data_IF_963053061007
#
_entry.id   IF_963053061007
#
_cell.length_a   1.000
_cell.length_b   1.000
_cell.length_c   1.000
_cell.angle_alpha   90.00
_cell.angle_beta   90.00
_cell.angle_gamma   90.00
#
_symmetry.space_group_name_H-M   'P 1'
#
loop_
_entity.id
_entity.type
_entity.pdbx_description
1 polymer ?
#
# COMPACT_ATOMS: atom_id res chain seq x y z
N UNK A 1 15.05 -9.22 -5.50
CA UNK A 1 14.53 -8.90 -4.17
C UNK A 1 14.72 -7.92 -3.63
N UNK A 2 14.11 -6.69 -3.37
CA UNK A 2 14.48 -5.52 -2.86
C UNK A 2 14.48 -5.26 -1.57
N UNK A 3 15.68 -4.96 -0.93
CA UNK A 3 15.94 -4.94 0.42
C UNK A 3 15.33 -3.69 1.09
N UNK A 4 14.21 -3.41 0.85
CA UNK A 4 13.72 -2.55 1.42
C UNK A 4 12.96 -2.00 2.62
N UNK A 5 13.81 -1.34 3.74
CA UNK A 5 13.71 -1.47 5.06
C UNK A 5 12.08 -0.69 5.55
N UNK A 6 11.63 -0.16 5.02
CA UNK A 6 10.41 0.40 5.61
C UNK A 6 9.24 -0.76 5.04
N UNK A 7 9.76 -1.91 4.57
CA UNK A 7 8.41 -3.52 4.58
C UNK A 7 8.99 -3.96 5.04
N UNK A 8 10.11 -3.74 6.04
CA UNK A 8 10.52 -5.19 7.48
C UNK A 8 9.36 -5.14 8.79
N UNK A 9 8.71 -6.35 8.77
CA UNK A 9 8.44 -6.29 9.92
C UNK A 9 8.53 -7.76 10.56
N UNK A 10 7.79 -8.04 11.81
CA UNK A 10 8.08 -9.51 12.34
C UNK A 10 6.53 -9.84 12.45
N UNK A 11 6.74 -11.35 11.45
CA UNK A 11 5.44 -11.73 11.12
C UNK A 11 4.66 -11.93 12.34
N UNK A 12 3.28 -11.81 12.07
CA UNK A 12 2.25 -12.09 13.32
C UNK A 12 2.57 -13.57 13.33
N UNK A 13 2.29 -14.29 14.80
CA UNK A 13 2.01 -15.36 15.22
C UNK A 13 0.80 -16.36 14.67
N UNK A 14 0.59 -17.20 14.38
CA UNK A 14 -0.47 -18.19 14.00
C UNK A 14 -0.54 -19.12 15.02
N UNK A 15 -1.59 -18.99 15.48
CA UNK A 15 -1.78 -19.96 16.57
C UNK A 15 -2.21 -21.57 16.34
N UNK A 16 -2.76 -21.59 14.69
CA UNK A 16 -2.67 -22.58 13.77
C UNK A 16 -2.04 -22.89 12.82
N UNK A 17 -1.59 -23.21 12.49
CA UNK A 17 -0.76 -23.41 10.98
C UNK A 17 -1.06 -24.30 10.63
N UNK A 18 -2.64 -23.97 9.72
CA UNK A 18 -3.02 -24.65 8.60
C UNK A 18 -2.13 -24.60 7.03
N UNK A 19 -2.22 -25.45 6.75
CA UNK A 19 -1.48 -25.61 5.52
C UNK A 19 -1.39 -24.82 4.49
N UNK A 20 -2.81 -23.97 4.39
CA UNK A 20 -3.18 -23.26 3.49
C UNK A 20 -2.90 -21.32 4.08
N UNK A 21 -2.56 -21.02 5.49
CA UNK A 21 -2.66 -20.24 6.03
C UNK A 21 -1.73 -18.91 6.00
N UNK A 22 -1.61 -17.98 6.66
CA UNK A 22 -0.75 -16.94 6.65
C UNK A 22 0.52 -17.23 7.52
N UNK A 23 1.52 -18.05 6.89
CA UNK A 23 2.93 -18.62 7.22
C UNK A 23 3.67 -16.97 6.97
N UNK A 24 4.69 -17.14 7.55
CA UNK A 24 5.82 -15.94 7.44
C UNK A 24 6.16 -15.63 6.10
N UNK A 25 6.28 -16.41 5.32
CA UNK A 25 6.29 -16.60 3.99
C UNK A 25 5.23 -15.70 3.06
N UNK A 26 3.91 -16.32 3.52
CA UNK A 26 3.04 -15.67 2.98
C UNK A 26 2.62 -14.27 3.06
N UNK A 27 2.94 -13.59 4.26
CA UNK A 27 3.33 -12.47 5.06
C UNK A 27 3.72 -11.77 4.21
N UNK A 28 5.18 -12.12 4.56
CA UNK A 28 6.28 -11.18 3.70
C UNK A 28 5.79 -11.10 2.05
N UNK A 29 5.63 -12.48 1.46
CA UNK A 29 4.86 -12.29 -0.02
C UNK A 29 3.98 -11.45 -0.28
N UNK A 30 3.12 -10.95 0.37
CA UNK A 30 2.15 -10.08 0.70
C UNK A 30 2.13 -8.97 0.59
N UNK A 31 3.28 -8.50 1.18
CA UNK A 31 3.67 -7.15 1.46
C UNK A 31 4.06 -6.69 0.42
N UNK A 32 5.00 -7.84 -0.06
CA UNK A 32 5.98 -7.33 -1.80
C UNK A 32 5.04 -7.28 -3.08
N UNK A 33 3.77 -8.19 -3.14
CA UNK A 33 2.91 -7.72 -3.75
C UNK A 33 1.98 -6.83 -3.76
N UNK A 34 1.62 -6.52 -2.36
CA UNK A 34 0.96 -5.02 -2.34
C UNK A 34 1.61 -3.66 -2.73
N UNK A 35 3.16 -3.81 -2.24
CA UNK A 35 3.81 -2.64 -2.67
C UNK A 35 4.23 -2.45 -4.08
N UNK A 36 3.89 -3.79 -4.64
CA UNK A 36 3.64 -3.50 -6.39
C UNK A 36 2.66 -2.58 -7.14
N UNK A 37 1.15 -3.64 -6.60
CA UNK A 37 0.30 -3.23 -7.24
C UNK A 37 -0.84 -2.26 -6.33
N UNK A 38 -0.54 -1.71 -5.33
CA UNK A 38 -1.42 -1.29 -4.36
C UNK A 38 -3.06 -1.48 -4.20
N UNK A 39 -3.15 -3.19 -4.76
CA UNK A 39 -4.17 -3.59 -4.76
C UNK A 39 -4.54 -4.74 -3.68
N UNK A 40 -5.13 -4.98 -2.45
CA UNK A 40 -5.35 -5.63 -1.63
C UNK A 40 -5.89 -6.96 -1.81
N UNK A 41 -6.90 -7.37 -2.80
CA UNK A 41 -7.68 -8.37 -3.03
C UNK A 41 -6.62 -9.04 -3.82
N UNK A 42 -5.81 -8.42 -4.91
CA UNK A 42 -4.82 -8.87 -5.94
C UNK A 42 -3.27 -9.60 -4.85
N UNK A 43 -2.86 -8.70 -3.90
CA UNK A 43 -1.78 -9.54 -3.46
C UNK A 43 -2.47 -10.74 -2.46
N UNK A 44 -3.70 -10.77 -1.52
CA UNK A 44 -3.87 -11.55 -0.84
C UNK A 44 -4.06 -13.08 -1.80
N UNK A 45 -5.05 -12.76 -3.09
CA UNK A 45 -5.46 -14.05 -3.88
C UNK A 45 -3.44 -14.52 -4.36
N UNK A 46 -2.66 -13.61 -4.33
CA UNK A 46 -1.30 -14.11 -5.11
C UNK A 46 -0.62 -15.06 -3.98
N UNK A 47 -0.95 -14.89 -2.83
CA UNK A 47 -0.49 -15.57 -1.75
C UNK A 47 -1.70 -17.20 -1.13
N UNK A 48 -2.66 -17.21 -1.98
CA UNK A 48 -3.56 -18.54 -1.88
C UNK A 48 -4.30 -17.94 -0.87
N UNK A 49 -4.64 -16.09 -0.40
CA UNK A 49 -5.37 -16.05 0.59
C UNK A 49 -6.51 -15.16 0.43
N UNK A 50 -7.53 -14.90 1.40
CA UNK A 50 -8.70 -14.01 0.96
C UNK A 50 -8.40 -13.14 1.34
N UNK A 51 -9.44 -12.00 0.98
CA UNK A 51 -9.09 -10.04 1.41
C UNK A 51 -9.49 -9.93 2.70
N UNK A 52 -10.27 -10.39 2.88
CA UNK A 52 -11.15 -10.82 4.24
C UNK A 52 -10.28 -11.33 5.49
N UNK A 53 -9.22 -12.13 5.10
CA UNK A 53 -8.19 -12.43 6.10
C UNK A 53 -7.35 -12.01 6.07
N UNK A 54 -6.83 -11.54 5.24
CA UNK A 54 -5.47 -10.37 5.34
C UNK A 54 -6.34 -9.02 6.21
N UNK A 55 -7.46 -8.36 5.93
CA UNK A 55 -8.01 -7.20 7.16
C UNK A 55 -7.78 -8.07 9.13
N UNK A 56 -8.40 -9.08 8.66
CA UNK A 56 -8.73 -9.83 10.18
C UNK A 56 -6.68 -10.03 10.53
N UNK A 57 -6.01 -10.41 10.11
CA UNK A 57 -4.28 -10.32 10.11
C UNK A 57 -4.04 -9.20 10.51
N UNK A 58 -4.28 -8.02 10.09
CA UNK A 58 -4.18 -7.16 10.58
C UNK A 58 -4.13 -6.23 11.77
N UNK A 59 -5.69 -6.82 11.71
CA UNK A 59 -6.26 -6.30 13.43
C UNK A 59 -5.40 -7.25 14.39
N UNK A 60 -5.08 -8.40 14.53
CA UNK A 60 -4.19 -9.37 15.42
C UNK A 60 -3.40 -8.53 16.47
N UNK A 61 -3.59 -8.67 17.94
CA UNK A 61 -2.49 -8.21 18.70
C UNK A 61 -0.84 -8.81 18.20
N UNK A 62 -0.49 -7.69 18.03
CA UNK A 62 0.87 -8.11 17.88
C UNK A 62 1.39 -8.38 16.64
N UNK A 63 0.67 -7.09 15.99
CA UNK A 63 0.53 -6.91 14.34
C UNK A 63 0.73 -5.69 13.96
N UNK A 64 1.15 -5.16 14.58
CA UNK A 64 1.21 -3.63 14.71
C UNK A 64 2.49 -3.21 13.44
N UNK A 65 3.65 -3.88 13.74
CA UNK A 65 5.07 -3.93 12.37
C UNK A 65 4.23 -4.28 11.26
N UNK A 66 3.20 -5.48 11.12
CA UNK A 66 2.83 -5.75 9.98
C UNK A 66 1.82 -5.03 9.61
N UNK A 67 0.91 -4.00 10.20
CA UNK A 67 0.56 -3.02 9.99
C UNK A 67 1.28 -1.59 9.56
N UNK A 68 2.09 -1.59 9.61
CA UNK A 68 2.77 -0.29 9.75
C UNK A 68 4.06 -0.58 8.13
N UNK A 69 4.06 -1.87 7.96
CA UNK A 69 4.59 -2.72 7.07
C UNK A 69 3.62 -2.34 5.34
N UNK A 70 2.66 -2.50 5.76
CA UNK A 70 1.03 -2.83 5.21
C UNK A 70 1.04 -1.43 4.91
N UNK A 71 0.87 -0.56 5.43
CA UNK A 71 0.63 0.78 5.30
C UNK A 71 1.58 1.69 4.02
N UNK A 72 2.92 1.54 4.47
CA UNK A 72 3.95 1.60 3.87
C UNK A 72 3.71 0.85 2.07
N UNK A 73 3.71 -0.62 2.21
CA UNK A 73 3.53 -1.13 0.98
C UNK A 73 2.25 -0.53 -0.08
N UNK A 74 1.51 -0.47 0.56
CA UNK A 74 0.09 0.13 -0.07
C UNK A 74 0.33 2.17 -0.49
N UNK A 75 1.44 2.32 0.07
CA UNK A 75 1.35 4.11 -0.69
C UNK A 75 2.41 3.47 -1.48
N UNK A 76 3.61 3.15 -1.84
CA UNK A 76 3.94 2.37 -2.21
C UNK A 76 3.62 1.86 -3.61
N UNK A 77 2.44 1.21 -3.46
CA UNK A 77 1.38 0.35 -4.49
C UNK A 77 0.85 1.01 -5.01
N UNK A 78 0.14 2.30 -4.46
CA UNK A 78 -0.38 3.37 -4.99
C UNK A 78 0.33 4.27 -5.75
N UNK A 79 1.44 4.28 -5.43
CA UNK A 79 2.50 6.12 -7.00
C UNK A 79 2.80 4.58 -8.35
N UNK A 80 3.32 3.42 -7.59
CA UNK A 80 3.37 2.54 -9.07
C UNK A 80 2.51 2.38 -9.75
N UNK A 81 0.98 2.05 -9.33
CA UNK A 81 0.04 2.11 -9.90
C UNK A 81 -0.23 3.51 -10.95
N UNK A 82 -0.26 4.62 -10.23
CA UNK A 82 -0.28 5.90 -10.61
C UNK A 82 0.57 6.43 -11.73
N UNK A 83 2.32 5.96 -12.13
CA UNK A 83 2.76 6.12 -12.66
C UNK A 83 2.33 4.91 -13.98
N UNK A 84 1.79 4.04 -13.80
CA UNK A 84 1.25 3.19 -14.96
C UNK A 84 0.26 3.71 -15.29
N UNK A 85 -0.55 4.06 -14.60
CA UNK A 85 -1.68 5.47 -15.29
C UNK A 85 -1.47 6.23 -16.45
N UNK A 86 -0.31 6.65 -15.69
CA UNK A 86 -0.01 7.94 -16.79
C UNK A 86 1.20 7.84 -17.40
N UNK A 87 1.87 6.71 -17.30
CA UNK A 87 2.17 5.99 -18.72
C UNK A 87 1.69 5.37 -19.79
N UNK A 88 0.44 4.86 -19.46
CA UNK A 88 -0.37 4.35 -20.28
C UNK A 88 -0.94 5.44 -21.21
N UNK A 89 -1.44 6.84 -20.24
CA UNK A 89 -2.71 7.39 -20.93
C UNK A 89 -1.25 8.05 -22.02
N UNK A 90 -0.10 8.04 -22.20
CA UNK A 90 0.59 8.61 -23.64
C UNK A 90 1.11 7.39 -24.54
N UNK A 91 0.29 6.35 -24.16
CA UNK A 91 0.53 5.26 -25.42
C UNK A 91 -1.21 5.03 -25.91
N UNK A 92 -0.72 5.74 -27.51
CA UNK A 92 -2.48 5.38 -27.66
C UNK A 92 -2.77 3.97 -28.17
N UNK A 93 -4.13 3.29 -27.45
CA UNK A 93 -4.68 2.37 -28.03
C UNK A 93 -5.33 2.02 -29.51
N UNK A 94 -4.53 0.90 -30.17
CA UNK A 94 -5.70 1.04 -31.27
C UNK A 94 -7.28 0.05 -31.33
N UNK A 95 -8.23 0.63 -31.45
CA UNK A 95 -9.75 0.13 -31.10
C UNK A 95 -9.91 0.12 -32.46
N UNK A 96 -10.76 -0.87 -32.71
CA UNK A 96 -11.43 -1.68 -33.81
C UNK A 96 -12.52 -0.66 -33.85
N UNK A 97 -12.62 0.26 -35.33
CA UNK A 97 -14.27 0.91 -35.01
C UNK A 97 -15.19 -0.66 -35.72
N UNK A 98 -16.20 -0.57 -35.09
CA UNK A 98 -16.84 -1.83 -35.61
C UNK A 98 -18.27 -0.59 -35.87
N UNK A 99 -19.00 -1.45 -37.28
CA UNK A 99 -20.51 -0.95 -37.49
C UNK A 99 -21.37 -1.73 -38.28
N UNK A 100 -22.05 -2.34 -37.38
CA UNK A 100 -22.85 -3.41 -37.89
C UNK A 100 -22.41 -4.73 -37.93
N UNK A 101 -21.34 -5.14 -37.50
CA UNK A 101 -20.75 -6.20 -37.33
C UNK A 101 -19.44 -6.11 -38.05
N UNK A 102 -19.29 -5.04 -38.68
CA UNK A 102 -17.62 -5.28 -39.23
C UNK A 102 -16.76 -4.02 -38.88
N UNK A 103 -16.06 -4.65 -38.95
CA UNK A 103 -15.29 -3.51 -38.28
C UNK A 103 -14.65 -2.58 -39.86
N UNK A 104 -15.00 -1.19 -39.44
CA UNK A 104 -14.60 -0.24 -40.66
C UNK A 104 -13.73 0.61 -40.66
N UNK A 105 -13.14 0.48 -39.34
CA UNK A 105 -11.56 1.08 -39.22
C UNK A 105 -10.82 1.15 -37.87
N UNK A 106 -9.73 1.72 -37.60
CA UNK A 106 -9.17 1.83 -36.02
C UNK A 106 -8.79 2.80 -35.57
N UNK A 107 -9.78 3.75 -34.61
CA UNK A 107 -9.29 4.53 -33.72
C UNK A 107 -7.96 4.49 -32.97
N UNK A 108 -7.22 5.16 -32.98
CA UNK A 108 -6.07 5.19 -31.89
C UNK A 108 -6.10 6.65 -30.91
N UNK A 109 -6.61 5.77 -29.68
CA UNK A 109 -6.54 6.95 -28.22
C UNK A 109 -6.23 6.80 -27.12
N UNK A 110 -6.00 7.64 -26.56
CA UNK A 110 -5.48 6.92 -25.19
C UNK A 110 -7.17 6.24 -24.61
N UNK A 111 -7.38 5.21 -23.57
CA UNK A 111 -8.34 4.62 -22.77
C UNK A 111 -8.51 5.93 -21.99
N UNK A 112 -9.68 6.31 -22.21
CA UNK A 112 -10.22 7.62 -21.46
C UNK A 112 -10.08 7.20 -20.34
N UNK A 113 -10.70 5.89 -19.67
CA UNK A 113 -10.73 5.41 -18.35
C UNK A 113 -8.89 5.57 -17.55
N UNK A 114 -8.45 5.12 -18.64
CA UNK A 114 -7.70 5.15 -17.71
C UNK A 114 -6.44 7.13 -17.91
N UNK A 115 -6.53 7.72 -18.53
CA UNK A 115 -6.69 9.10 -18.64
C UNK A 115 -7.44 9.55 -17.47
N UNK A 116 -8.46 9.64 -17.58
CA UNK A 116 -9.58 9.83 -15.86
C UNK A 116 -8.52 9.44 -15.02
N UNK A 117 -8.47 8.35 -14.50
CA UNK A 117 -7.52 7.58 -13.19
C UNK A 117 -7.13 8.29 -13.31
N UNK A 118 -5.51 8.72 -13.82
CA UNK A 118 -4.58 9.11 -13.93
C UNK A 118 -4.95 10.49 -13.62
N UNK A 119 -5.48 11.54 -14.37
CA UNK A 119 -5.92 13.03 -13.99
C UNK A 119 -6.49 12.85 -12.46
N UNK A 120 -7.73 12.08 -11.81
CA UNK A 120 -7.95 12.29 -10.65
C UNK A 120 -6.61 12.14 -9.51
N UNK A 121 -5.83 11.21 -9.79
CA UNK A 121 -4.58 11.27 -8.99
C UNK A 121 -3.50 12.33 -8.97
N UNK A 122 -3.15 12.97 -10.32
CA UNK A 122 -3.09 14.32 -10.14
C UNK A 122 -3.15 15.52 -9.46
N UNK A 123 -5.13 15.50 -9.85
CA UNK A 123 -5.86 16.55 -8.95
C UNK A 123 -5.95 15.85 -7.29
N UNK A 124 -6.21 15.22 -6.75
CA UNK A 124 -5.93 14.63 -5.32
C UNK A 124 -4.08 15.04 -5.09
N UNK A 125 -2.99 14.80 -5.69
CA UNK A 125 -2.21 15.58 -4.87
C UNK A 125 -1.80 17.16 -4.87
N UNK A 126 -2.90 17.57 -6.24
CA UNK A 126 -2.61 19.06 -5.71
C UNK A 126 -3.38 19.74 -4.81
N UNK A 127 -4.41 19.15 -4.82
CA UNK A 127 -5.73 19.29 -3.29
C UNK A 127 -5.10 18.89 -2.26
N UNK A 128 -4.48 18.27 -1.83
CA UNK A 128 -3.68 17.86 -0.42
C UNK A 128 -4.92 16.52 -0.23
N UNK A 129 -5.85 16.22 -1.14
CA UNK A 129 -6.48 14.81 -0.80
C UNK A 129 -6.09 13.74 -0.80
N UNK A 130 -4.48 13.45 -1.18
CA UNK A 130 -3.51 12.64 -0.93
C UNK A 130 -2.89 12.23 0.49
N UNK A 131 -3.06 13.39 1.00
CA UNK A 131 -2.17 13.89 2.35
C UNK A 131 -3.36 13.08 3.27
N UNK A 132 -4.85 13.50 3.02
CA UNK A 132 -6.00 13.08 3.89
C UNK A 132 -6.09 11.86 3.76
N UNK A 133 -5.54 10.60 3.10
CA UNK A 133 -6.01 9.48 2.79
C UNK A 133 -5.65 8.75 4.35
N UNK A 134 -6.60 8.06 4.65
CA UNK A 134 -6.02 7.47 6.15
C UNK A 134 -4.51 6.64 6.20
N UNK A 135 -3.96 5.64 5.38
CA UNK A 135 -2.96 4.92 5.58
C UNK A 135 -1.44 6.08 5.84
N UNK A 136 -1.62 7.33 4.61
CA UNK A 136 -1.02 7.94 5.11
C UNK A 136 -1.28 9.07 6.50
N UNK A 137 -2.19 9.36 6.51
CA UNK A 137 -2.11 9.95 7.99
C UNK A 137 -1.63 8.96 9.26
N UNK A 138 -1.96 7.64 9.15
CA UNK A 138 -1.29 6.56 9.99
C UNK A 138 0.17 6.62 9.69
N UNK A 139 0.81 6.43 8.78
CA UNK A 139 2.23 6.95 8.56
C UNK A 139 2.77 8.17 9.01
N UNK A 140 2.47 8.99 8.77
CA UNK A 140 2.53 10.76 9.29
C UNK A 140 2.68 10.70 10.81
N UNK A 141 1.39 10.27 11.71
CA UNK A 141 1.51 9.90 12.88
C UNK A 141 2.54 8.79 13.42
N UNK A 142 2.79 8.23 13.06
CA UNK A 142 4.28 6.81 12.72
C UNK A 142 4.89 7.59 13.22
N UNK A 143 5.85 7.96 12.13
CA UNK A 143 6.86 9.16 11.83
C UNK A 143 7.09 10.24 12.51
N UNK A 144 5.62 11.08 13.17
CA UNK A 144 5.59 11.91 14.32
C UNK A 144 6.31 11.44 15.78
N UNK A 145 5.12 10.16 15.73
CA UNK A 145 5.30 9.78 17.20
C UNK A 145 7.35 9.21 17.52
N UNK A 146 7.49 8.73 16.49
CA UNK A 146 9.08 8.24 16.15
C UNK A 146 10.43 9.56 16.42
N UNK A 147 10.00 10.40 16.21
CA UNK A 147 10.55 11.75 15.93
C UNK A 147 10.37 12.26 17.51
N UNK A 148 9.35 12.24 17.95
CA UNK A 148 8.46 12.68 19.52
C UNK A 148 9.71 11.59 20.58
N UNK A 149 9.27 10.51 20.29
CA UNK A 149 10.43 9.31 20.98
C UNK A 149 12.00 9.75 21.07
N UNK A 150 12.51 10.15 19.94
CA UNK A 150 13.96 10.01 20.01
C UNK A 150 14.18 11.73 20.10
N UNK A 151 13.50 12.51 20.19
CA UNK A 151 13.65 13.85 20.85
C UNK A 151 13.31 14.09 22.68
N UNK A 152 12.56 12.95 23.15
CA UNK A 152 12.93 13.09 24.46
C UNK A 152 13.99 13.41 25.29
N UNK A 153 14.24 13.99 25.83
CA UNK A 153 15.35 13.44 26.81
C UNK A 153 14.78 12.95 27.91
N UNK A 154 15.70 11.69 28.25
CA UNK A 154 15.54 10.58 29.52
C UNK A 154 15.22 11.93 30.55
N UNK A 155 13.91 11.87 30.58
CA UNK A 155 13.97 12.42 31.96
C UNK A 155 14.10 11.30 32.98
N UNK A 156 15.54 11.65 33.57
CA UNK A 156 15.61 11.11 34.75
C UNK A 156 15.05 11.20 36.14
N UNK A 157 14.58 10.67 36.11
CA UNK A 157 13.87 10.62 37.82
C UNK A 157 14.58 10.33 38.98
N UNK A 158 15.84 9.88 38.56
CA UNK A 158 16.84 9.75 39.40
C UNK A 158 17.34 10.99 39.96
N UNK A 159 16.95 12.25 39.22
CA UNK A 159 17.33 13.79 39.21
C UNK A 159 16.80 14.37 39.89
N UNK A 160 15.40 14.01 40.03
CA UNK A 160 14.08 14.81 40.78
C UNK A 160 14.38 14.51 42.19
N UNK A 161 15.02 13.28 42.36
CA UNK A 161 14.86 12.40 43.97
C UNK A 161 16.09 13.26 44.78
N UNK A 162 16.55 14.08 44.23
CA UNK A 162 18.33 14.84 44.93
C UNK A 162 18.04 16.25 44.93
N UNK A 163 16.31 17.02 44.83
CA UNK A 163 15.50 17.91 45.14
C UNK A 163 14.29 18.21 45.96
N UNK A 164 14.20 16.61 46.81
CA UNK A 164 13.23 17.08 47.95
C UNK A 164 14.06 16.17 49.46
#
# INVERSE_FOLDING_TARGET
MTDMPLLHFTSVPMLRRRASGWSPAAQRAFIDMLARCGVVAQAARSVGCSPRSAYQLRQKQGAESFAAAWDWALEMGLDAARAQAIALTRCAQVRPIVRRGVVVGHRRAPDNRVMLAAMRTICAERSGARAAMPHRQRIALRDLVAELSISAPEIDLGSIARLL
#
